data_IF_950498060228
#
_entry.id   IF_950498060228
#
_cell.length_a   1.000
_cell.length_b   1.000
_cell.length_c   1.000
_cell.angle_alpha   90.00
_cell.angle_beta   90.00
_cell.angle_gamma   90.00
#
_symmetry.space_group_name_H-M   'P 1'
#
loop_
_entity.id
_entity.type
_entity.pdbx_description
1 polymer ?
#
# COMPACT_ATOMS: atom_id res chain seq x y z
N UNK A 1 33.97 3.43 11.46
CA UNK A 1 33.65 2.73 9.91
C UNK A 1 32.57 1.77 10.38
N UNK A 2 32.52 1.28 10.08
CA UNK A 2 31.45 0.20 10.20
C UNK A 2 29.77 0.97 11.30
N UNK A 3 29.80 1.06 12.36
CA UNK A 3 28.66 1.85 13.11
C UNK A 3 28.26 2.83 12.65
N UNK A 4 29.34 3.97 11.98
CA UNK A 4 28.81 4.78 10.99
C UNK A 4 27.99 4.22 9.63
N UNK A 5 28.38 3.67 8.81
CA UNK A 5 27.78 2.76 7.81
C UNK A 5 26.58 1.90 8.39
N UNK A 6 26.39 1.28 9.25
CA UNK A 6 25.05 0.63 9.79
C UNK A 6 24.20 1.85 10.78
N UNK A 7 24.38 2.73 11.18
CA UNK A 7 23.38 4.09 11.36
C UNK A 7 22.84 4.65 9.85
N UNK A 8 23.90 4.73 9.14
CA UNK A 8 23.80 5.59 7.61
C UNK A 8 22.48 4.77 7.35
N UNK A 9 22.52 3.63 7.03
CA UNK A 9 21.68 2.50 6.40
C UNK A 9 20.61 2.16 7.31
N UNK A 10 20.40 2.25 8.39
CA UNK A 10 19.41 2.27 9.57
C UNK A 10 18.27 3.69 9.00
N UNK A 11 19.03 4.73 8.94
CA UNK A 11 18.80 5.82 9.09
C UNK A 11 18.02 6.04 7.37
N UNK A 12 18.49 5.24 6.18
CA UNK A 12 17.38 5.71 5.35
C UNK A 12 16.80 4.48 4.74
N UNK A 13 16.58 3.14 5.33
CA UNK A 13 15.68 2.44 5.26
C UNK A 13 14.45 3.29 6.37
N UNK A 14 14.84 3.55 7.41
CA UNK A 14 13.17 4.27 8.50
C UNK A 14 12.79 5.62 7.51
N UNK A 15 14.00 6.55 6.50
CA UNK A 15 13.10 6.98 5.90
C UNK A 15 12.44 7.05 4.81
N UNK A 16 13.11 5.79 3.86
CA UNK A 16 11.92 5.13 2.69
C UNK A 16 10.88 4.40 3.24
N UNK A 17 10.79 4.03 4.73
CA UNK A 17 10.01 3.54 5.29
C UNK A 17 8.76 3.89 5.29
N UNK A 18 8.93 5.57 6.37
CA UNK A 18 8.26 6.60 6.58
C UNK A 18 7.88 7.13 4.74
N UNK A 19 8.31 7.54 4.08
CA UNK A 19 7.76 8.02 2.62
C UNK A 19 7.14 6.71 1.97
N UNK A 20 7.31 5.72 2.11
CA UNK A 20 6.18 4.47 1.89
C UNK A 20 5.15 4.79 2.33
N UNK A 21 4.92 4.36 3.77
CA UNK A 21 3.83 5.11 4.34
C UNK A 21 2.99 5.68 4.47
N UNK A 22 3.62 7.50 4.06
CA UNK A 22 2.50 8.43 3.20
C UNK A 22 2.03 8.34 1.89
N UNK A 23 3.25 7.11 1.14
CA UNK A 23 2.57 7.22 -0.35
C UNK A 23 1.24 6.46 -0.27
N UNK A 24 1.23 5.07 0.64
CA UNK A 24 0.08 4.34 1.11
C UNK A 24 -0.71 5.04 0.99
N UNK A 25 -0.73 5.78 1.99
CA UNK A 25 -1.68 6.78 3.10
C UNK A 25 -2.25 7.52 2.24
N UNK A 26 -1.51 8.37 1.26
CA UNK A 26 -1.90 9.37 0.29
C UNK A 26 -3.32 8.60 -0.52
N UNK A 27 -2.65 7.11 -0.70
CA UNK A 27 -3.55 6.66 -1.87
C UNK A 27 -4.64 6.32 -1.66
N UNK A 28 -4.71 5.87 -0.23
CA UNK A 28 -5.95 5.15 0.65
C UNK A 28 -6.88 6.16 1.03
N UNK A 29 -6.29 7.94 1.16
CA UNK A 29 -7.30 8.96 1.31
C UNK A 29 -7.61 9.82 0.22
N UNK A 30 -6.90 9.24 -1.04
CA UNK A 30 -7.46 9.52 -2.50
C UNK A 30 -9.22 9.28 -2.75
N UNK A 31 -9.83 10.12 -3.02
CA UNK A 31 -11.30 9.69 -3.39
C UNK A 31 -11.56 8.76 -4.29
N UNK A 32 -12.32 7.82 -3.76
CA UNK A 32 -12.34 6.89 -5.03
C UNK A 32 -11.86 5.29 -4.51
N UNK A 33 -12.84 4.26 -4.98
CA UNK A 33 -12.59 3.18 -4.12
C UNK A 33 -11.60 2.65 -5.35
N UNK A 34 -10.30 1.96 -4.68
CA UNK A 34 -8.88 1.45 -6.20
C UNK A 34 -9.55 0.00 -6.42
N UNK A 35 -10.42 -0.71 -5.64
CA UNK A 35 -11.23 -1.32 -6.54
C UNK A 35 -12.21 -1.32 -7.55
N UNK A 36 -13.03 0.16 -7.41
CA UNK A 36 -13.43 0.54 -8.78
C UNK A 36 -12.55 0.96 -9.70
N UNK A 37 -11.58 1.58 -9.81
CA UNK A 37 -11.03 1.78 -10.23
C UNK A 37 -10.15 0.89 -11.06
N UNK A 38 -10.15 -0.14 -10.76
CA UNK A 38 -9.03 -1.39 -11.60
C UNK A 38 -10.57 -2.19 -12.13
N UNK A 39 -11.83 -2.11 -12.01
CA UNK A 39 -12.81 -2.81 -12.30
C UNK A 39 -13.11 -1.84 -13.42
N UNK A 40 -13.35 -1.00 -13.73
CA UNK A 40 -13.70 0.38 -14.59
C UNK A 40 -15.24 0.87 -14.09
N UNK A 41 -15.59 1.92 -14.76
CA UNK A 41 -16.82 1.95 -14.48
C UNK A 41 -18.20 1.33 -14.99
N UNK A 42 -18.39 0.28 -15.37
CA UNK A 42 -19.56 -0.53 -15.99
C UNK A 42 -19.13 -1.76 -14.95
N UNK A 43 -18.48 -2.22 -13.77
CA UNK A 43 -18.18 -3.69 -13.06
C UNK A 43 -19.39 -3.52 -12.46
N UNK A 44 -19.58 -5.01 -12.56
CA UNK A 44 -20.49 -5.30 -11.51
C UNK A 44 -20.02 -5.24 -9.90
N UNK A 45 -20.81 -5.07 -8.97
CA UNK A 45 -21.03 -4.93 -7.73
C UNK A 45 -19.71 -6.73 -7.04
N UNK A 46 -20.48 -7.58 -7.49
CA UNK A 46 -19.83 -8.82 -7.76
C UNK A 46 -18.52 -8.99 -8.07
N UNK A 47 -17.66 -8.09 -9.15
CA UNK A 47 -16.80 -7.66 -9.68
C UNK A 47 -15.99 -7.17 -8.98
N UNK A 48 -16.13 -5.70 -8.20
CA UNK A 48 -15.96 -5.42 -7.35
C UNK A 48 -15.47 -6.00 -5.95
N UNK A 49 -16.18 -6.57 -5.14
CA UNK A 49 -15.99 -7.43 -4.10
C UNK A 49 -14.75 -8.67 -4.79
N UNK A 50 -15.13 -9.18 -5.63
CA UNK A 50 -13.76 -10.22 -5.74
C UNK A 50 -12.68 -9.74 -6.07
N UNK A 51 -12.69 -8.23 -6.45
CA UNK A 51 -11.34 -7.02 -6.45
C UNK A 51 -10.97 -6.97 -5.12
N UNK A 52 -11.59 -6.51 -4.46
CA UNK A 52 -11.13 -6.28 -2.85
C UNK A 52 -10.65 -7.42 -2.37
N UNK A 53 -11.06 -8.56 -2.35
CA UNK A 53 -10.77 -9.72 -1.88
C UNK A 53 -9.29 -10.19 -2.71
N UNK A 54 -9.27 -10.51 -3.80
CA UNK A 54 -8.22 -10.68 -4.68
C UNK A 54 -6.66 -9.74 -4.06
N UNK A 55 -7.03 -8.36 -3.76
CA UNK A 55 -5.93 -7.71 -4.01
C UNK A 55 -5.75 -7.55 -1.94
N UNK A 56 -6.95 -8.02 -1.52
CA UNK A 56 -6.48 -7.94 0.05
C UNK A 56 -7.22 -6.37 0.57
N UNK A 57 -7.96 -5.84 -0.20
CA UNK A 57 -8.38 -4.21 0.33
C UNK A 57 -9.23 -4.09 1.78
N UNK A 58 -9.80 -5.10 1.64
CA UNK A 58 -10.47 -5.84 3.12
C UNK A 58 -9.36 -6.31 4.20
N UNK A 59 -8.53 -6.56 4.22
CA UNK A 59 -7.46 -6.46 5.32
C UNK A 59 -7.00 -5.60 6.19
N UNK A 60 -6.37 -5.50 7.33
CA UNK A 60 -6.08 -4.75 8.25
C UNK A 60 -5.02 -3.75 7.67
N UNK A 61 -5.37 -2.68 7.49
CA UNK A 61 -4.03 -1.77 6.59
C UNK A 61 -2.79 -1.72 7.06
N UNK A 62 -2.05 -2.42 7.66
CA UNK A 62 -0.57 -3.41 8.09
C UNK A 62 -0.26 -4.06 7.04
N UNK A 63 -1.54 -4.70 7.28
CA UNK A 63 -1.15 -6.19 6.44
C UNK A 63 -1.18 -5.52 4.50
N UNK A 64 -2.31 -4.42 4.25
CA UNK A 64 -2.42 -3.93 2.99
C UNK A 64 -1.20 -3.15 2.89
N UNK A 65 -0.29 -2.75 3.62
CA UNK A 65 1.02 -1.80 3.60
C UNK A 65 2.12 -2.71 2.86
N UNK A 66 2.03 -3.92 3.46
CA UNK A 66 3.10 -4.74 3.11
C UNK A 66 3.06 -5.80 2.05
N UNK A 67 2.02 -5.80 1.62
CA UNK A 67 1.12 -6.41 0.12
C UNK A 67 1.40 -5.54 -0.63
N UNK A 68 1.43 -4.23 -0.66
CA UNK A 68 1.39 -2.89 -1.12
C UNK A 68 2.87 -2.80 -2.19
N UNK A 69 3.75 -3.07 -0.92
CA UNK A 69 5.14 -2.84 -0.69
C UNK A 69 6.09 -3.95 -1.04
N UNK A 70 5.19 -4.77 -2.04
CA UNK A 70 5.35 -6.60 -2.17
C UNK A 70 5.65 -6.60 -3.98
N UNK A 71 4.52 -5.72 -3.68
CA UNK A 71 3.96 -6.20 -5.42
C UNK A 71 4.30 -5.01 -6.48
#
# INVERSE_FOLDING_TARGET
MGAYILRRVVSTIAVMAMVGVFVFLLLRLAPGDPAVMIAGESASAEKIAGIHEKFGLNDPMPVQFIRWGKD
#
